data_IF_131265928798
#
_entry.id   IF_131265928798
#
_cell.length_a   1.000
_cell.length_b   1.000
_cell.length_c   1.000
_cell.angle_alpha   90.00
_cell.angle_beta   90.00
_cell.angle_gamma   90.00
#
_symmetry.space_group_name_H-M   'P 1'
#
loop_
_entity.id
_entity.type
_entity.pdbx_description
1 polymer ?
#
# COMPACT_ATOMS: atom_id res chain seq x y z
N UNK A 1 10.00 13.11 11.90
CA UNK A 1 9.08 12.62 10.53
C UNK A 1 8.91 11.37 10.14
N UNK A 2 7.30 10.98 10.55
CA UNK A 2 7.25 9.18 10.35
C UNK A 2 7.25 9.28 9.05
N UNK A 3 8.03 7.64 8.39
CA UNK A 3 8.12 7.49 6.56
C UNK A 3 7.24 6.63 6.79
N UNK A 4 6.60 6.90 5.11
CA UNK A 4 4.95 6.14 4.84
C UNK A 4 5.96 5.03 4.36
N UNK A 5 5.77 3.40 4.34
CA UNK A 5 6.46 2.76 3.31
C UNK A 5 5.97 2.60 1.87
N UNK A 6 4.06 3.13 2.02
CA UNK A 6 3.78 3.93 0.39
C UNK A 6 4.74 4.86 -0.10
N UNK A 7 4.70 6.01 0.62
CA UNK A 7 5.63 6.90 -0.57
C UNK A 7 7.10 6.56 -0.53
N UNK A 8 7.54 5.47 -0.07
CA UNK A 8 8.91 4.87 -0.33
C UNK A 8 9.24 4.48 -1.85
N UNK A 9 7.69 3.55 -1.82
CA UNK A 9 7.44 2.51 -2.64
C UNK A 9 7.27 3.37 -3.79
N UNK A 10 6.68 4.70 -3.80
CA UNK A 10 6.58 5.51 -4.73
C UNK A 10 7.71 6.18 -5.19
N UNK A 11 8.32 6.57 -4.60
CA UNK A 11 9.90 6.94 -5.12
C UNK A 11 11.38 6.10 -5.87
N UNK A 12 10.62 4.79 -6.19
CA UNK A 12 11.94 4.04 -6.84
C UNK A 12 11.31 3.72 -7.92
N UNK A 13 10.17 4.67 -8.61
CA UNK A 13 10.08 5.54 -10.27
C UNK A 13 9.80 4.91 -11.33
N UNK A 14 9.90 5.04 -12.34
CA UNK A 14 9.72 4.52 -13.58
C UNK A 14 9.73 3.18 -13.81
N UNK A 15 10.33 2.48 -13.47
CA UNK A 15 10.84 1.38 -13.32
C UNK A 15 9.24 0.74 -12.91
N UNK A 16 9.08 0.80 -11.40
CA UNK A 16 8.43 0.18 -10.57
C UNK A 16 6.91 0.46 -11.32
N UNK A 17 6.40 1.16 -11.88
CA UNK A 17 5.33 1.78 -12.42
C UNK A 17 5.12 0.57 -14.50
N UNK A 18 5.98 0.75 -14.45
CA UNK A 18 6.35 -0.54 -15.51
C UNK A 18 5.83 -1.65 -15.18
N UNK A 19 5.99 -2.38 -13.98
CA UNK A 19 5.90 -3.80 -13.70
C UNK A 19 4.49 -3.84 -13.21
N UNK A 20 3.93 -2.65 -12.43
CA UNK A 20 2.90 -2.50 -12.38
C UNK A 20 1.83 -2.62 -13.28
N UNK A 21 1.62 -1.82 -14.12
CA UNK A 21 0.85 -1.87 -15.28
C UNK A 21 1.36 -3.06 -16.64
N UNK A 22 2.29 -3.93 -16.18
CA UNK A 22 2.33 -5.21 -16.87
C UNK A 22 0.87 -5.97 -15.90
N UNK A 23 1.10 -6.21 -15.03
CA UNK A 23 0.19 -6.80 -14.14
C UNK A 23 -1.15 -6.50 -13.93
N UNK A 24 -1.51 -5.33 -14.70
CA UNK A 24 -2.75 -4.72 -14.92
C UNK A 24 -3.21 -5.80 -15.96
N UNK A 25 -2.92 -6.39 -16.71
CA UNK A 25 -3.30 -7.31 -18.13
C UNK A 25 -3.21 -8.77 -17.32
N UNK A 26 -2.76 -9.32 -15.94
CA UNK A 26 -2.67 -10.45 -15.91
C UNK A 26 -4.29 -11.16 -15.80
N UNK A 27 -4.11 -12.36 -16.29
CA UNK A 27 -5.23 -13.39 -16.03
C UNK A 27 -5.44 -13.68 -14.45
N UNK A 28 -5.09 -13.64 -13.87
CA UNK A 28 -5.35 -13.46 -12.10
C UNK A 28 -5.92 -12.13 -11.56
N UNK A 29 -7.43 -12.97 -11.49
CA UNK A 29 -8.08 -11.37 -10.69
C UNK A 29 -7.36 -10.82 -9.60
N UNK A 30 -6.94 -11.85 -8.80
CA UNK A 30 -6.38 -11.06 -7.22
C UNK A 30 -4.51 -10.65 -7.64
N UNK A 31 -4.15 -11.02 -8.72
CA UNK A 31 -2.89 -10.41 -9.15
C UNK A 31 -3.83 -8.89 -10.03
N UNK A 32 -4.32 -8.64 -10.48
CA UNK A 32 -4.78 -7.45 -11.39
C UNK A 32 -5.33 -6.23 -10.61
N UNK A 33 -6.34 -7.06 -9.17
CA UNK A 33 -6.73 -5.94 -8.27
C UNK A 33 -5.48 -5.80 -7.57
N UNK A 34 -4.57 -6.67 -7.35
CA UNK A 34 -3.00 -5.92 -6.22
C UNK A 34 -2.72 -5.17 -7.38
N UNK A 35 -2.04 -5.31 -8.78
CA UNK A 35 -2.10 -3.98 -9.81
C UNK A 35 -3.03 -3.09 -9.72
N UNK A 36 -3.99 -2.75 -9.33
CA UNK A 36 -4.89 -1.71 -9.53
C UNK A 36 -4.51 -0.71 -8.17
N UNK A 37 -4.61 -1.47 -6.92
CA UNK A 37 -4.73 -0.86 -5.89
C UNK A 37 -2.77 0.30 -5.59
N UNK A 38 -2.05 -1.00 -6.09
CA UNK A 38 -0.82 -0.63 -6.12
C UNK A 38 -0.69 0.71 -7.28
N UNK A 39 -1.54 0.64 -8.34
CA UNK A 39 -1.35 1.70 -9.28
C UNK A 39 -1.77 3.40 -8.40
N UNK A 40 -3.03 3.06 -7.81
CA UNK A 40 -3.48 4.04 -7.22
C UNK A 40 -3.25 5.06 -6.37
N UNK A 41 -2.15 4.44 -5.21
CA UNK A 41 -1.10 4.43 -4.59
C UNK A 41 0.06 5.68 -5.35
N UNK A 42 -0.20 5.47 -6.29
CA UNK A 42 0.92 6.27 -7.03
C UNK A 42 0.47 7.30 -7.58
N UNK A 43 -0.68 7.60 -7.92
CA UNK A 43 -1.47 8.75 -8.30
C UNK A 43 -1.95 9.63 -6.34
N UNK A 44 -2.40 8.82 -5.58
CA UNK A 44 -2.21 8.99 -4.22
C UNK A 44 -1.76 8.60 -3.20
N UNK A 45 -0.79 8.76 -3.08
CA UNK A 45 0.47 8.14 -2.12
C UNK A 45 0.21 8.25 -0.37
N UNK A 46 -0.53 9.15 -0.20
CA UNK A 46 -1.30 9.29 1.25
C UNK A 46 -2.73 8.62 1.48
N UNK A 47 -3.50 7.79 -0.14
CA UNK A 47 -4.31 7.44 0.62
C UNK A 47 -4.25 5.58 0.90
N UNK A 48 -4.76 5.64 2.24
CA UNK A 48 -4.82 4.93 3.41
C UNK A 48 -3.79 4.84 3.92
N UNK A 49 -2.74 5.40 3.84
CA UNK A 49 -1.91 6.15 5.16
C UNK A 49 -2.53 6.27 6.39
N UNK A 50 -3.41 7.64 6.26
CA UNK A 50 -4.59 7.94 7.46
C UNK A 50 -4.94 6.54 8.11
N UNK A 51 -5.57 6.08 7.36
CA UNK A 51 -6.34 4.85 8.44
C UNK A 51 -5.50 3.85 8.94
N UNK A 52 -4.12 3.73 8.08
CA UNK A 52 -3.21 2.39 8.34
C UNK A 52 -2.95 3.02 9.98
N UNK A 53 -2.59 4.79 9.86
CA UNK A 53 -1.88 4.65 11.28
C UNK A 53 -3.37 5.10 12.59
N UNK A 54 -4.54 5.40 11.74
CA UNK A 54 -5.22 5.25 12.95
C UNK A 54 -5.60 3.88 13.55
N UNK A 55 -5.72 3.11 12.42
CA UNK A 55 -5.57 1.50 12.83
C UNK A 55 -4.15 1.38 13.80
N UNK A 56 -3.38 1.50 13.83
CA UNK A 56 -2.06 1.30 14.32
C UNK A 56 -2.13 2.00 15.88
N UNK A 57 -3.04 3.15 15.89
CA UNK A 57 -2.94 3.73 16.94
C UNK A 57 -3.97 3.17 17.74
N UNK A 58 -4.83 2.55 17.27
CA UNK A 58 -5.91 1.38 17.91
C UNK A 58 -5.15 0.47 18.35
N UNK A 59 -4.64 -0.47 17.80
CA UNK A 59 -3.88 -1.56 18.30
C UNK A 59 -3.02 -1.40 19.62
N UNK A 60 -2.52 0.10 19.42
CA UNK A 60 -1.33 0.29 20.46
C UNK A 60 -2.14 0.45 21.30
N UNK A 61 -3.63 1.39 21.28
CA UNK A 61 -4.35 1.86 22.75
C UNK A 61 -5.13 0.61 23.31
N UNK A 62 -5.36 -0.28 22.21
CA UNK A 62 -5.90 -1.60 23.00
C UNK A 62 -5.32 -2.72 23.58
N UNK A 63 -3.73 -2.53 23.30
CA UNK A 63 -2.77 -3.46 23.94
C UNK A 63 -2.45 -4.13 23.04
N UNK A 64 -1.25 -4.88 22.71
CA UNK A 64 -0.92 -5.59 22.07
C UNK A 64 -0.71 -7.27 22.11
N UNK A 65 -2.31 -7.65 22.54
CA UNK A 65 -2.83 -8.42 23.11
C UNK A 65 -4.11 -9.58 22.12
N UNK A 66 -2.90 -10.02 21.01
CA UNK A 66 -3.20 -10.46 20.35
C UNK A 66 -2.60 -11.48 19.95
N UNK A 67 -1.31 -12.06 21.00
CA UNK A 67 -0.91 -13.43 21.11
C UNK A 67 -1.60 -14.62 21.76
N UNK A 68 -2.32 -15.06 21.22
CA UNK A 68 -2.58 -16.97 21.51
C UNK A 68 -3.09 -17.28 20.71
#
# INVERSE_FOLDING_TARGET
MQKSLSRAIVALGEDLVSVVDERLQAEDDTVRAHAMVTRDMFDDPDAGFAHALDAAKRVVALGSEATV
#
